data_IF_516268356312
#
_entry.id   IF_516268356312
#
_cell.length_a   1.000
_cell.length_b   1.000
_cell.length_c   1.000
_cell.angle_alpha   90.00
_cell.angle_beta   90.00
_cell.angle_gamma   90.00
#
_symmetry.space_group_name_H-M   'P 1'
#
loop_
_entity.id
_entity.type
_entity.pdbx_description
1 polymer ?
#
# COMPACT_ATOMS: atom_id res chain seq x y z
N UNK A 1 -7.01 19.01 9.62
CA UNK A 1 -5.67 18.30 10.39
C UNK A 1 -6.03 16.99 9.97
N UNK A 2 -5.01 16.37 9.55
CA UNK A 2 -4.97 14.47 8.75
C UNK A 2 -5.36 14.19 10.19
N UNK A 3 -6.30 13.17 10.17
CA UNK A 3 -6.08 11.98 11.17
C UNK A 3 -5.31 10.60 10.93
N UNK A 4 -4.77 10.74 11.79
CA UNK A 4 -3.38 9.97 12.29
C UNK A 4 -3.65 8.35 12.91
N UNK A 5 -5.51 8.15 12.91
CA UNK A 5 -5.37 6.92 13.56
C UNK A 5 -5.54 6.14 12.95
N UNK A 6 -4.44 4.84 13.12
CA UNK A 6 -4.30 3.61 12.66
C UNK A 6 -5.63 2.52 12.87
N UNK A 7 -6.36 1.78 11.31
CA UNK A 7 -5.33 1.90 10.62
C UNK A 7 -5.72 2.84 9.02
N UNK A 8 -4.52 3.49 8.75
CA UNK A 8 -4.99 4.65 7.64
C UNK A 8 -5.05 4.43 6.77
N UNK A 9 -5.67 5.03 5.68
CA UNK A 9 -5.53 4.50 4.27
C UNK A 9 -4.44 4.87 3.83
N UNK A 10 -3.88 4.22 2.81
CA UNK A 10 -2.53 4.84 1.84
C UNK A 10 -2.81 6.10 0.98
N UNK A 11 -3.92 6.21 0.89
CA UNK A 11 -4.55 7.35 -0.38
C UNK A 11 -3.85 8.51 0.23
N UNK A 12 -4.09 8.84 1.75
CA UNK A 12 -3.86 9.93 2.34
C UNK A 12 -2.22 10.36 2.28
N UNK A 13 -1.35 8.85 1.97
CA UNK A 13 -0.02 8.80 2.45
C UNK A 13 0.63 9.28 0.77
N UNK A 14 0.53 8.38 -0.06
CA UNK A 14 1.01 8.46 -1.10
C UNK A 14 0.44 9.01 -2.69
N UNK A 15 0.95 9.09 -3.24
CA UNK A 15 0.54 9.48 -3.92
C UNK A 15 -0.40 8.74 -5.35
N UNK A 16 -0.09 7.63 -5.22
CA UNK A 16 -0.59 6.29 -5.92
C UNK A 16 -2.18 6.21 -5.87
N UNK A 17 -3.15 6.10 -7.04
CA UNK A 17 -4.59 5.84 -6.66
C UNK A 17 -4.53 4.36 -7.42
N UNK A 18 -5.97 3.99 -7.00
CA UNK A 18 -6.68 2.66 -7.93
C UNK A 18 -6.45 2.81 -9.68
N UNK A 19 -6.16 2.18 -10.17
CA UNK A 19 -5.77 0.57 -10.27
C UNK A 19 -4.40 0.40 -9.84
N UNK A 20 -3.54 1.46 -9.61
CA UNK A 20 -1.96 1.31 -9.76
C UNK A 20 -1.59 1.33 -7.95
N UNK A 21 -2.37 1.73 -7.43
CA UNK A 21 -2.38 1.45 -5.54
C UNK A 21 -2.77 0.28 -5.05
N UNK A 22 -1.47 -0.63 -4.82
CA UNK A 22 -1.33 -1.61 -4.29
C UNK A 22 -1.46 -2.12 -2.78
N UNK A 23 -1.16 -0.89 -1.93
CA UNK A 23 -1.50 -1.04 -0.94
C UNK A 23 -2.44 -0.16 -0.13
N UNK A 24 -3.78 -0.99 0.36
CA UNK A 24 -4.47 -0.38 1.14
C UNK A 24 -4.85 0.50 2.45
N UNK A 25 -4.03 0.03 3.20
CA UNK A 25 -3.72 0.87 4.68
C UNK A 25 -2.47 0.53 5.16
N UNK A 26 -2.47 1.70 6.38
CA UNK A 26 -0.98 1.30 7.17
C UNK A 26 -1.83 0.58 8.50
N UNK A 27 -1.46 -0.46 8.90
CA UNK A 27 -1.91 -1.07 9.80
C UNK A 27 -1.52 -0.82 11.63
N UNK A 28 -0.09 -0.99 11.26
CA UNK A 28 1.09 -0.62 12.38
C UNK A 28 1.91 0.12 12.29
N UNK A 29 2.48 0.47 13.45
CA UNK A 29 4.08 1.54 12.72
C UNK A 29 4.88 1.55 14.22
N UNK A 30 5.97 0.91 14.40
CA UNK A 30 6.94 1.33 15.19
C UNK A 30 8.19 1.94 15.19
N UNK A 31 8.59 3.17 15.40
CA UNK A 31 8.97 3.77 14.92
C UNK A 31 9.57 3.75 13.54
N UNK A 32 10.58 3.51 12.86
CA UNK A 32 10.43 3.12 11.39
C UNK A 32 10.13 1.99 10.79
N UNK A 33 9.61 0.97 11.26
CA UNK A 33 9.07 0.00 10.68
C UNK A 33 7.50 -0.36 11.08
N UNK A 34 6.74 -1.01 10.21
CA UNK A 34 5.31 -0.66 9.66
C UNK A 34 4.77 -2.27 9.35
N UNK A 35 3.66 -2.48 9.70
CA UNK A 35 2.79 -2.76 8.63
C UNK A 35 1.68 -2.52 7.87
N UNK A 36 1.69 -2.89 6.61
CA UNK A 36 0.41 -2.75 5.76
C UNK A 36 -0.57 -3.84 5.89
N UNK A 37 -2.02 -3.48 4.49
CA UNK A 37 -2.44 -4.46 4.28
C UNK A 37 -3.22 -4.00 2.80
N UNK A 38 -2.99 -5.17 2.16
CA UNK A 38 -3.30 -5.15 0.64
C UNK A 38 -3.97 -6.10 0.49
N UNK A 39 -5.18 -5.70 -0.36
CA UNK A 39 -6.56 -6.67 -0.89
C UNK A 39 -5.84 -6.84 -2.46
N UNK A 40 -5.84 -7.71 -2.97
CA UNK A 40 -5.60 -7.76 -4.70
C UNK A 40 -6.15 -8.08 -5.05
N UNK A 41 -6.98 -7.58 -5.90
CA UNK A 41 -8.37 -7.52 -6.50
C UNK A 41 -8.37 -8.20 -7.99
N UNK A 42 -9.32 -8.72 -8.06
CA UNK A 42 -9.22 -9.44 -9.86
C UNK A 42 -8.53 -7.67 -10.82
N UNK A 43 -9.54 -6.39 -10.64
CA UNK A 43 -9.00 -5.44 -11.19
C UNK A 43 -7.87 -4.79 -10.91
N UNK A 44 -6.76 -5.39 -10.17
CA UNK A 44 -5.42 -4.82 -10.54
C UNK A 44 -4.73 -5.32 -11.60
N UNK A 45 -4.36 -4.20 -11.93
CA UNK A 45 -3.12 -4.55 -13.47
C UNK A 45 -2.33 -5.64 -13.50
N UNK A 46 -1.49 -5.99 -12.27
CA UNK A 46 -1.24 -7.42 -12.57
C UNK A 46 -1.80 -8.30 -12.08
N UNK A 47 -2.79 -8.63 -12.06
CA UNK A 47 -3.62 -10.21 -11.91
C UNK A 47 -3.58 -10.76 -13.61
N UNK A 48 -3.12 -11.57 -13.72
CA UNK A 48 -3.54 -12.04 -15.65
C UNK A 48 -4.89 -12.58 -15.04
N UNK A 49 -5.19 -12.94 -16.25
CA UNK A 49 -6.70 -13.65 -17.20
C UNK A 49 -7.05 -14.59 -15.76
N UNK A 50 -6.02 -15.47 -15.48
CA UNK A 50 -6.24 -16.41 -15.02
C UNK A 50 -6.18 -16.49 -13.07
N UNK A 51 -6.22 -15.08 -12.76
CA UNK A 51 -6.08 -14.81 -11.20
C UNK A 51 -4.86 -14.82 -10.88
N UNK A 52 -3.76 -14.81 -11.62
CA UNK A 52 -2.39 -15.16 -11.08
C UNK A 52 -1.47 -13.54 -10.86
N UNK A 53 -1.34 -13.73 -9.90
CA UNK A 53 -0.28 -12.27 -9.03
C UNK A 53 0.24 -12.27 -9.51
N UNK A 54 1.47 -11.01 -10.91
CA UNK A 54 2.45 -11.47 -11.16
C UNK A 54 3.57 -10.92 -10.42
N UNK A 55 4.98 -11.76 -10.57
CA UNK A 55 5.73 -11.80 -9.53
C UNK A 55 6.34 -10.72 -9.55
N UNK A 56 6.46 -9.19 -10.58
CA UNK A 56 7.00 -7.99 -10.71
C UNK A 56 6.37 -7.07 -9.89
N UNK A 57 5.32 -7.26 -9.60
CA UNK A 57 4.25 -6.79 -8.75
C UNK A 57 3.98 -6.84 -7.21
N UNK A 58 4.97 -8.01 -6.96
CA UNK A 58 5.48 -8.30 -5.32
C UNK A 58 6.34 -6.82 -5.00
N UNK A 59 7.54 -6.38 -6.01
CA UNK A 59 8.38 -5.55 -5.62
C UNK A 59 7.77 -4.36 -5.92
N UNK A 60 6.79 -3.84 -6.55
CA UNK A 60 5.92 -2.85 -6.52
C UNK A 60 5.57 -2.53 -4.91
N UNK A 61 4.26 -3.78 -4.52
CA UNK A 61 3.73 -3.59 -3.97
C UNK A 61 4.84 -3.46 -2.08
N UNK A 62 5.94 -3.88 -2.25
CA UNK A 62 6.99 -3.65 -1.54
C UNK A 62 7.67 -2.32 -1.54
N UNK A 63 7.99 -1.53 -2.80
CA UNK A 63 7.99 0.17 -3.05
C UNK A 63 7.12 0.74 -2.49
N UNK A 64 5.42 0.24 -2.43
CA UNK A 64 4.50 1.02 -1.99
C UNK A 64 4.34 0.76 -1.15
N UNK A 65 5.02 -0.59 0.30
CA UNK A 65 4.31 -0.48 1.45
C UNK A 65 5.26 0.38 1.88
N UNK A 66 7.04 0.85 1.57
CA UNK A 66 7.56 1.56 2.24
C UNK A 66 7.76 3.07 1.58
N UNK A 67 6.70 3.62 1.11
CA UNK A 67 6.44 4.71 0.48
C UNK A 67 5.11 5.29 1.82
N UNK A 68 4.40 4.17 1.71
CA UNK A 68 3.21 4.32 3.15
C UNK A 68 3.56 4.67 4.17
N UNK A 69 4.68 4.23 4.77
CA UNK A 69 5.32 3.85 5.97
C UNK A 69 6.19 5.25 5.99
N UNK A 70 7.28 5.15 5.03
CA UNK A 70 7.68 6.59 5.22
C UNK A 70 6.95 7.82 5.22
N UNK A 71 5.89 8.00 4.24
CA UNK A 71 5.15 9.16 4.63
C UNK A 71 4.74 9.42 5.79
N UNK A 72 3.94 8.26 6.50
CA UNK A 72 3.53 8.40 7.57
C UNK A 72 4.59 9.35 8.49
N UNK A 73 6.17 8.44 8.47
CA UNK A 73 6.96 8.89 9.50
C UNK A 73 7.47 10.50 8.94
N UNK A 74 7.43 10.89 7.98
CA UNK A 74 7.60 12.35 7.44
C UNK A 74 6.66 13.59 7.73
N UNK A 75 5.24 13.30 7.89
CA UNK A 75 4.17 13.90 8.57
C UNK A 75 5.09 14.64 10.26
#
# INVERSE_FOLDING_TARGET
MIDLTLPLDAEQLIPHRLPMRLVDRLVAIDGKNGSIEADIRADCPFVSPEGLFDDIALTELIAQAYAVIKGYVDL
#
